data_IF_677613759104
#
_entry.id   IF_677613759104
#
_cell.length_a   1.000
_cell.length_b   1.000
_cell.length_c   1.000
_cell.angle_alpha   90.00
_cell.angle_beta   90.00
_cell.angle_gamma   90.00
#
_symmetry.space_group_name_H-M   'P 1'
#
loop_
_entity.id
_entity.type
_entity.pdbx_description
1 polymer ?
#
# COMPACT_ATOMS: atom_id res chain seq x y z
N UNK A 1 23.54 -8.70 -41.14
CA UNK A 1 23.35 -9.80 -39.95
C UNK A 1 22.67 -8.30 -39.35
N UNK A 2 21.38 -8.68 -38.70
CA UNK A 2 20.19 -7.88 -38.05
C UNK A 2 21.04 -7.61 -36.63
N UNK A 3 21.64 -6.20 -36.08
CA UNK A 3 21.57 -6.26 -35.14
C UNK A 3 20.27 -5.92 -34.07
N UNK A 4 19.65 -7.20 -33.89
CA UNK A 4 18.47 -7.36 -33.09
C UNK A 4 18.71 -6.55 -31.60
N UNK A 5 18.45 -5.58 -31.15
CA UNK A 5 18.16 -4.71 -30.13
C UNK A 5 17.42 -6.01 -29.06
N UNK A 6 18.39 -6.49 -27.85
CA UNK A 6 17.88 -7.18 -26.86
C UNK A 6 16.59 -6.14 -25.88
N UNK A 7 15.22 -6.89 -26.39
CA UNK A 7 14.11 -6.22 -25.81
C UNK A 7 14.51 -6.57 -24.54
N UNK A 8 14.52 -5.62 -23.83
CA UNK A 8 14.25 -5.53 -22.47
C UNK A 8 13.21 -4.69 -21.75
N UNK A 9 12.46 -5.68 -20.79
CA UNK A 9 11.45 -5.05 -19.50
C UNK A 9 12.11 -4.30 -18.80
N UNK A 10 11.93 -2.84 -18.83
CA UNK A 10 12.51 -1.83 -16.90
C UNK A 10 11.39 -2.30 -16.12
N UNK A 11 11.79 -2.88 -14.99
CA UNK A 11 10.77 -3.32 -13.97
C UNK A 11 11.84 -2.16 -13.02
N UNK A 12 10.99 -1.30 -11.95
CA UNK A 12 11.35 -0.27 -10.75
C UNK A 12 10.44 -1.24 -9.75
N UNK A 13 11.18 -1.83 -8.88
CA UNK A 13 10.96 -2.29 -7.87
C UNK A 13 11.08 -1.10 -6.46
N UNK A 14 10.41 -0.77 -5.84
CA UNK A 14 10.23 0.05 -4.48
C UNK A 14 9.56 -0.05 -3.02
N UNK A 15 9.96 0.38 -2.29
CA UNK A 15 9.55 0.06 -0.98
C UNK A 15 10.63 -0.76 -0.46
N UNK A 16 11.64 -1.03 -1.21
CA UNK A 16 12.15 -2.23 0.03
C UNK A 16 13.81 -1.41 0.53
N UNK A 17 14.19 -1.78 1.73
CA UNK A 17 14.88 -0.62 2.15
C UNK A 17 16.16 -1.17 1.44
N UNK A 18 17.34 -0.27 1.95
CA UNK A 18 19.22 -0.43 0.93
C UNK A 18 19.58 -1.91 1.64
N UNK A 19 19.19 -2.21 3.15
CA UNK A 19 19.77 -3.16 3.65
C UNK A 19 19.70 -5.00 3.08
N UNK A 20 17.94 -4.66 2.48
CA UNK A 20 17.76 -5.76 1.69
C UNK A 20 18.92 -6.14 0.87
N UNK A 21 19.04 -8.06 1.00
CA UNK A 21 19.96 -8.16 -0.25
C UNK A 21 19.17 -8.31 -1.19
N UNK A 22 19.80 -8.25 -2.91
CA UNK A 22 19.53 -7.61 -3.63
C UNK A 22 18.85 -9.63 -4.87
N UNK A 23 19.52 -10.67 -3.94
CA UNK A 23 19.22 -11.69 -4.67
C UNK A 23 18.01 -12.15 -3.79
N UNK A 24 17.39 -11.59 -2.56
CA UNK A 24 16.04 -11.82 -2.54
C UNK A 24 15.09 -10.81 -3.46
N UNK A 25 15.12 -9.96 -4.07
CA UNK A 25 14.30 -9.26 -5.47
C UNK A 25 14.50 -10.42 -6.14
N UNK A 26 15.86 -10.77 -6.53
CA UNK A 26 15.91 -11.61 -7.92
C UNK A 26 14.66 -12.95 -7.71
N UNK A 27 15.13 -13.32 -6.76
CA UNK A 27 14.00 -14.93 -6.65
C UNK A 27 12.77 -14.62 -6.36
N UNK A 28 12.73 -12.98 -6.16
CA UNK A 28 10.87 -13.42 -5.54
C UNK A 28 10.48 -12.51 -7.40
N UNK A 29 11.24 -11.80 -8.38
CA UNK A 29 10.97 -11.30 -9.35
C UNK A 29 10.74 -13.16 -10.30
N UNK A 30 11.79 -13.91 -10.18
CA UNK A 30 12.00 -15.36 -10.94
C UNK A 30 10.72 -16.00 -10.65
N UNK A 31 10.35 -15.80 -8.72
CA UNK A 31 8.94 -17.09 -8.90
C UNK A 31 7.50 -16.20 -9.68
N UNK A 32 7.54 -15.27 -9.83
CA UNK A 32 6.93 -14.43 -10.35
C UNK A 32 6.80 -14.82 -12.29
N UNK A 33 7.86 -15.77 -12.41
CA UNK A 33 8.23 -15.39 -14.28
C UNK A 33 8.96 -14.58 -14.82
N UNK A 34 9.69 -13.77 -14.22
CA UNK A 34 10.67 -13.22 -14.61
C UNK A 34 11.79 -13.43 -14.83
N UNK A 35 12.25 -13.54 -16.35
CA UNK A 35 14.03 -13.99 -16.20
C UNK A 35 15.04 -12.23 -15.98
N UNK A 36 15.51 -11.89 -14.85
CA UNK A 36 16.34 -11.28 -14.26
C UNK A 36 17.69 -11.30 -15.40
N UNK A 37 17.80 -10.29 -16.01
CA UNK A 37 19.21 -9.53 -16.76
C UNK A 37 20.23 -9.00 -16.17
N UNK A 38 19.61 -7.79 -15.60
CA UNK A 38 20.46 -7.08 -14.79
C UNK A 38 19.51 -6.41 -13.78
N UNK A 39 20.42 -6.30 -12.41
CA UNK A 39 19.95 -5.14 -11.62
C UNK A 39 20.66 -4.35 -11.44
N UNK A 40 19.61 -2.99 -10.78
CA UNK A 40 20.69 -1.65 -10.22
C UNK A 40 20.18 -0.64 -9.25
N UNK A 41 20.81 -0.66 -8.22
CA UNK A 41 20.35 0.45 -7.14
C UNK A 41 20.02 1.69 -7.50
N UNK A 42 19.23 2.09 -7.31
CA UNK A 42 18.69 3.38 -7.75
C UNK A 42 19.22 4.46 -6.88
N UNK A 43 19.71 5.87 -7.21
CA UNK A 43 20.46 6.81 -6.29
C UNK A 43 19.83 8.17 -6.14
N UNK A 44 19.63 8.57 -5.34
CA UNK A 44 19.03 10.16 -5.00
C UNK A 44 19.37 11.04 -5.68
N UNK A 45 18.41 11.69 -6.45
CA UNK A 45 18.88 13.12 -6.84
C UNK A 45 18.87 14.16 -6.22
N UNK A 46 19.63 15.22 -6.17
CA UNK A 46 19.91 16.13 -6.03
C UNK A 46 20.38 17.63 -6.45
N UNK A 47 19.45 18.13 -7.05
CA UNK A 47 19.59 19.79 -7.89
C UNK A 47 19.84 18.86 -9.45
N UNK A 48 18.92 18.31 -9.05
CA UNK A 48 19.08 17.05 -10.42
C UNK A 48 20.16 16.17 -10.95
N UNK A 49 21.41 16.65 -9.96
CA UNK A 49 22.32 15.94 -10.22
C UNK A 49 22.60 14.72 -9.18
N UNK A 50 23.23 13.50 -9.85
CA UNK A 50 22.52 12.50 -9.36
C UNK A 50 23.86 11.87 -7.85
N UNK A 51 23.31 12.09 -6.60
CA UNK A 51 23.91 11.45 -5.69
C UNK A 51 24.61 10.43 -5.70
N UNK A 52 25.78 9.90 -4.71
CA UNK A 52 26.19 8.75 -4.13
C UNK A 52 24.71 7.76 -3.04
N UNK A 53 24.14 8.81 -2.86
CA UNK A 53 23.34 7.80 -1.77
C UNK A 53 22.34 7.23 -2.90
N UNK A 54 22.33 5.99 -2.23
CA UNK A 54 21.40 4.91 -2.89
C UNK A 54 20.05 4.52 -2.01
N UNK A 55 18.69 4.66 -2.51
CA UNK A 55 17.40 4.88 -1.89
C UNK A 55 17.08 4.15 -1.40
N UNK A 56 17.39 2.59 -2.03
CA UNK A 56 17.36 1.33 -1.91
C UNK A 56 16.31 1.02 -2.83
N UNK A 57 15.58 1.85 -3.75
CA UNK A 57 14.99 1.41 -4.99
C UNK A 57 15.41 0.59 -5.93
N UNK A 58 15.35 -0.52 -6.69
CA UNK A 58 15.66 -1.22 -7.50
C UNK A 58 15.39 -1.31 -8.95
N UNK A 59 16.25 -1.23 -9.67
CA UNK A 59 15.50 -0.81 -11.06
C UNK A 59 16.08 -2.93 -12.13
N UNK A 60 15.26 -3.05 -12.15
CA UNK A 60 15.81 -4.51 -12.88
C UNK A 60 15.16 -5.02 -14.48
N UNK A 61 16.49 -4.89 -15.00
CA UNK A 61 16.34 -5.36 -16.38
C UNK A 61 15.85 -6.40 -16.50
N UNK A 62 14.55 -7.13 -17.46
CA UNK A 62 14.34 -8.24 -17.15
C UNK A 62 13.57 -8.60 -18.86
N UNK A 63 13.49 -10.50 -19.09
CA UNK A 63 13.37 -10.40 -20.78
C UNK A 63 11.50 -9.73 -20.82
N UNK A 64 11.39 -10.00 -21.81
CA UNK A 64 9.85 -9.71 -21.96
C UNK A 64 8.38 -10.49 -21.37
N UNK A 65 8.06 -9.85 -20.26
CA UNK A 65 7.31 -11.20 -20.28
C UNK A 65 5.70 -11.02 -20.95
N UNK A 66 4.86 -12.39 -20.37
CA UNK A 66 3.76 -12.59 -21.40
C UNK A 66 2.40 -12.22 -20.56
N UNK A 67 2.84 -12.01 -18.92
CA UNK A 67 1.90 -11.57 -17.90
C UNK A 67 2.00 -10.37 -17.59
N UNK A 68 1.23 -9.64 -17.38
CA UNK A 68 1.96 -8.48 -16.60
C UNK A 68 1.58 -8.49 -15.21
N UNK A 69 2.66 -8.21 -14.16
CA UNK A 69 3.06 -8.19 -12.42
C UNK A 69 2.11 -7.44 -11.85
N UNK A 70 1.38 -8.27 -10.85
CA UNK A 70 0.75 -7.41 -9.64
C UNK A 70 2.06 -5.81 -9.44
N UNK A 71 0.67 -4.86 -9.28
CA UNK A 71 1.79 -3.67 -8.85
C UNK A 71 2.43 -3.60 -7.21
N UNK A 72 1.64 -5.15 -6.53
CA UNK A 72 1.64 -4.92 -5.23
C UNK A 72 2.59 -6.33 -4.80
N UNK A 73 4.06 -6.91 -4.82
CA UNK A 73 4.58 -8.30 -4.39
C UNK A 73 5.10 -8.23 -2.89
N UNK A 74 5.23 -9.15 -2.24
CA UNK A 74 5.78 -9.20 -1.25
C UNK A 74 7.61 -10.12 -1.08
N UNK A 75 8.50 -9.29 -1.52
CA UNK A 75 9.53 -9.55 -1.37
C UNK A 75 10.68 -9.78 0.45
N UNK A 76 10.70 -11.21 0.98
CA UNK A 76 11.03 -11.66 1.89
C UNK A 76 9.60 -10.61 2.75
N UNK A 77 10.15 -10.06 3.39
CA UNK A 77 9.04 -9.08 4.80
C UNK A 77 8.94 -8.02 4.52
N UNK A 78 9.16 -7.70 3.30
CA UNK A 78 8.80 -6.37 2.42
C UNK A 78 7.56 -6.34 1.37
N UNK A 79 6.71 -5.59 1.98
CA UNK A 79 5.92 -5.05 0.49
C UNK A 79 6.03 -4.06 -0.30
N UNK A 80 6.66 -4.88 -1.44
CA UNK A 80 7.44 -3.95 -2.47
C UNK A 80 5.91 -3.38 -3.03
N UNK A 81 6.13 -2.02 -4.00
CA UNK A 81 5.67 -1.92 -5.18
C UNK A 81 6.64 -2.12 -6.50
N UNK A 82 6.36 -2.71 -7.36
CA UNK A 82 6.45 -2.76 -8.59
C UNK A 82 6.11 -2.61 -9.71
N UNK A 83 6.68 -1.59 -10.52
CA UNK A 83 5.96 -0.78 -11.59
C UNK A 83 7.16 -0.93 -13.02
N UNK A 84 5.80 -1.23 -13.94
CA UNK A 84 6.68 -1.91 -15.24
C UNK A 84 6.07 -1.03 -16.35
N UNK A 85 6.06 -1.08 -17.25
CA UNK A 85 5.26 -0.90 -18.95
C UNK A 85 4.06 -1.84 -19.05
N UNK A 86 2.75 -1.91 -19.21
CA UNK A 86 1.56 -2.58 -19.76
C UNK A 86 1.14 -3.29 -17.74
N UNK A 87 1.32 -3.29 -17.05
CA UNK A 87 0.35 -2.72 -16.07
C UNK A 87 -0.87 -2.39 -16.24
N UNK A 88 -1.77 -3.59 -16.52
CA UNK A 88 -3.20 -3.02 -15.80
C UNK A 88 -3.57 -2.06 -14.87
N UNK A 89 -4.17 -0.55 -14.86
CA UNK A 89 -4.48 0.32 -13.78
C UNK A 89 -5.98 -0.93 -13.04
N UNK A 90 -5.88 -1.45 -12.47
CA UNK A 90 -7.37 -1.83 -11.76
C UNK A 90 -7.98 -1.39 -11.20
N UNK A 91 -7.19 -0.12 -10.48
CA UNK A 91 -7.63 0.84 -9.56
C UNK A 91 -9.36 2.00 -10.65
N UNK A 92 -9.52 1.42 -11.86
CA UNK A 92 -10.86 1.81 -12.29
C UNK A 92 -11.38 1.00 -13.25
N UNK A 93 -11.47 -0.48 -12.96
CA UNK A 93 -12.70 -1.51 -12.69
C UNK A 93 -13.28 -1.65 -11.66
N UNK A 94 -12.74 -1.20 -10.46
CA UNK A 94 -12.79 -1.74 -9.19
C UNK A 94 -13.44 -0.40 -8.29
N UNK A 95 -13.52 0.76 -8.45
CA UNK A 95 -13.66 1.98 -7.78
C UNK A 95 -15.13 1.95 -6.77
N UNK A 96 -14.48 1.42 -5.60
CA UNK A 96 -15.88 1.21 -4.71
C UNK A 96 -15.70 2.82 -3.92
N UNK A 97 -17.19 3.32 -3.52
CA UNK A 97 -17.34 4.68 -3.30
C UNK A 97 -17.19 4.16 -1.76
N UNK A 98 -16.45 5.44 -1.38
CA UNK A 98 -16.48 5.01 0.32
C UNK A 98 -18.00 6.32 0.94
N UNK A 99 -19.11 6.44 -0.09
CA UNK A 99 -20.10 7.14 0.18
C UNK A 99 -21.37 6.16 0.56
N UNK A 100 -21.51 5.04 -0.62
CA UNK A 100 -22.65 4.49 -0.87
C UNK A 100 -22.14 2.89 -0.86
N UNK A 101 -20.55 2.90 -0.76
CA UNK A 101 -19.97 1.35 -0.68
C UNK A 101 -20.42 0.55 -1.61
N UNK A 102 -21.18 1.25 -3.19
CA UNK A 102 -20.94 0.72 -4.36
C UNK A 102 -19.82 0.74 -5.40
N UNK A 103 -20.06 0.12 -6.13
CA UNK A 103 -18.84 0.35 -7.43
C UNK A 103 -19.23 1.06 -8.71
N UNK A 104 -18.05 1.78 -9.13
CA UNK A 104 -18.27 2.19 -10.51
C UNK A 104 -18.12 3.70 -9.85
N UNK A 105 -18.37 4.13 -8.81
CA UNK A 105 -18.00 5.97 -8.95
C UNK A 105 -17.42 6.34 -7.67
N UNK A 106 -16.48 7.39 -7.67
CA UNK A 106 -15.67 7.73 -6.78
C UNK A 106 -16.88 8.47 -5.71
N UNK A 107 -16.31 8.97 -4.37
CA UNK A 107 -16.95 9.75 -3.71
C UNK A 107 -17.05 10.98 -4.04
N UNK A 108 -16.75 11.69 -4.70
CA UNK A 108 -17.05 13.23 -5.64
C UNK A 108 -18.20 13.22 -6.53
N UNK A 109 -18.80 12.04 -7.08
CA UNK A 109 -19.61 12.37 -7.53
C UNK A 109 -20.43 10.66 -7.51
N UNK A 110 -20.56 10.15 -6.26
CA UNK A 110 -22.03 9.89 -5.54
C UNK A 110 -23.07 10.48 -5.72
N UNK A 111 -24.41 9.93 -6.50
CA UNK A 111 -25.54 10.18 -6.63
C UNK A 111 -26.41 9.59 -5.27
N UNK A 112 -25.96 8.96 -4.53
CA UNK A 112 -26.25 7.81 -3.34
C UNK A 112 -25.85 7.99 -1.99
N UNK A 113 -27.29 8.26 -0.99
CA UNK A 113 -26.37 8.90 0.14
C UNK A 113 -25.65 8.06 1.01
N UNK A 114 -24.81 8.66 2.14
CA UNK A 114 -24.11 8.07 3.34
C UNK A 114 -24.74 6.48 3.48
N UNK A 115 -23.69 5.44 3.88
CA UNK A 115 -24.10 4.46 4.02
C UNK A 115 -22.93 4.28 5.25
N UNK A 116 -23.55 3.63 6.96
CA UNK A 116 -22.78 3.79 7.58
C UNK A 116 -22.44 2.18 7.65
N UNK A 117 -21.11 2.87 8.06
CA UNK A 117 -19.39 1.38 7.73
C UNK A 117 -20.23 0.48 8.97
N UNK A 118 -21.00 0.89 9.97
CA UNK A 118 -20.74 0.22 11.11
C UNK A 118 -22.44 -0.59 11.49
N UNK A 119 -23.50 -0.35 10.77
CA UNK A 119 -24.84 -0.44 10.65
C UNK A 119 -25.19 -1.05 9.04
N UNK A 120 -24.11 -1.22 8.49
CA UNK A 120 -24.80 -1.22 6.97
C UNK A 120 -26.27 0.00 6.83
N UNK A 121 -26.85 0.65 7.21
CA UNK A 121 -27.69 1.58 6.93
C UNK A 121 -27.94 2.77 6.45
N UNK A 122 -28.44 3.32 5.75
CA UNK A 122 -28.35 4.48 4.71
C UNK A 122 -28.59 5.66 5.78
N UNK A 123 -28.25 7.20 5.86
CA UNK A 123 -28.90 8.36 6.14
C UNK A 123 -27.55 8.68 6.71
N UNK A 124 -26.46 8.50 7.59
CA UNK A 124 -25.64 8.45 8.72
C UNK A 124 -24.50 7.88 8.29
N UNK A 125 -22.86 8.90 8.90
CA UNK A 125 -22.06 8.19 8.64
C UNK A 125 -21.70 7.35 9.86
N UNK A 126 -20.85 6.60 10.36
CA UNK A 126 -19.62 5.97 10.91
C UNK A 126 -20.59 6.67 12.57
N UNK A 127 -19.48 7.88 12.47
CA UNK A 127 -19.31 8.85 13.39
C UNK A 127 -20.71 9.07 14.52
N UNK A 128 -21.82 8.97 13.39
CA UNK A 128 -22.94 9.68 13.59
C UNK A 128 -24.18 8.36 13.90
N UNK A 129 -23.29 7.05 14.35
CA UNK A 129 -24.41 5.82 14.28
C UNK A 129 -25.10 5.80 15.95
N UNK A 130 -25.76 5.75 15.88
CA UNK A 130 -26.43 5.64 17.09
C UNK A 130 -26.20 4.41 17.79
N UNK A 131 -25.59 3.04 17.53
CA UNK A 131 -25.07 2.11 18.08
C UNK A 131 -23.63 1.78 18.93
N UNK A 132 -23.22 2.81 18.53
CA UNK A 132 -22.02 3.39 19.36
C UNK A 132 -22.00 3.61 20.55
N UNK A 133 -23.35 3.32 21.43
CA UNK A 133 -23.27 3.90 22.64
C UNK A 133 -23.57 2.45 23.47
N UNK A 134 -24.01 0.96 23.14
CA UNK A 134 -24.62 -0.30 23.87
C UNK A 134 -23.84 -1.11 24.79
N UNK A 135 -22.59 -0.70 24.92
CA UNK A 135 -21.11 -1.71 25.68
C UNK A 135 -20.72 -0.60 26.63
N UNK A 136 -21.07 0.27 27.19
CA UNK A 136 -20.65 -0.08 28.42
C UNK A 136 -22.34 -0.55 30.01
N UNK A 137 -21.99 -1.71 29.82
CA UNK A 137 -22.78 -2.06 31.27
C UNK A 137 -22.33 -1.51 32.15
N UNK A 138 -22.81 -0.12 32.71
CA UNK A 138 -22.26 0.18 34.22
C UNK A 138 -23.17 -0.61 35.09
N UNK A 139 -22.75 -1.98 35.44
CA UNK A 139 -23.17 -2.90 36.66
C UNK A 139 -21.87 -1.93 37.48
N UNK A 140 -23.27 -1.10 38.37
CA UNK A 140 -22.75 -0.69 39.76
C UNK A 140 -22.48 -1.59 40.61
N UNK A 141 -21.23 -1.94 40.62
CA UNK A 141 -20.54 -2.73 41.92
C UNK A 141 -19.80 -1.69 42.98
N UNK A 142 -20.59 -1.64 43.81
CA UNK A 142 -20.78 -0.92 45.40
C UNK A 142 -19.73 -1.65 45.79
N UNK A 143 -18.30 -1.06 45.71
CA UNK A 143 -17.09 -1.38 46.42
C UNK A 143 -16.11 -0.56 46.89
N UNK A 144 -16.52 0.10 47.97
CA UNK A 144 -15.65 1.52 48.89
C UNK A 144 -14.13 1.00 48.63
N UNK A 145 -13.87 2.01 49.01
CA UNK A 145 -11.80 2.10 49.73
C UNK A 145 -11.09 1.64 48.45
N UNK A 146 -10.33 2.85 47.89
CA UNK A 146 -9.25 3.27 47.80
C UNK A 146 -8.46 4.90 47.20
N UNK A 147 -8.85 5.35 48.06
CA UNK A 147 -7.91 6.95 48.47
C UNK A 147 -6.36 6.84 47.84
N UNK A 148 -5.69 7.45 46.86
CA UNK A 148 -4.68 7.99 46.96
C UNK A 148 -4.19 8.90 45.66
N UNK A 149 -4.16 9.97 45.91
CA UNK A 149 -3.65 11.19 45.47
C UNK A 149 -3.25 11.87 43.66
N UNK A 150 -3.70 12.76 43.47
CA UNK A 150 -3.10 13.91 42.97
C UNK A 150 -1.52 14.27 43.20
N UNK A 151 -0.68 14.51 42.53
CA UNK A 151 0.23 15.67 42.31
C UNK A 151 0.19 16.23 40.72
N UNK A 152 0.02 17.55 40.77
CA UNK A 152 0.60 18.23 39.34
C UNK A 152 1.92 18.92 39.62
N UNK A 153 2.38 17.96 38.65
CA UNK A 153 3.88 19.48 38.44
C UNK A 153 3.84 19.98 36.74
N UNK A 154 3.44 21.27 37.48
CA UNK A 154 3.88 22.39 36.90
C UNK A 154 4.96 22.84 36.09
N UNK A 155 5.13 23.31 34.75
CA UNK A 155 5.94 24.70 34.81
C UNK A 155 5.14 25.64 34.84
#
# INVERSE_FOLDING_TARGET
>A
MVNERPTYLKIRVKNVPCSAEDGQIERSLEYHGCEVIKMYRERLRVDCFLSNCQTGDRIAMVAPLSKALPRSILIGKYRATVIHQGQENHNQAEISCNKCLQKGHKFSQCPNDWVCLHCNKQGHRQAECNLHLSERDDTEDDNSDDIYYYLPYSY
#
